data_IF_478400542510
#
_entry.id   IF_478400542510
#
_cell.length_a   1.000
_cell.length_b   1.000
_cell.length_c   1.000
_cell.angle_alpha   90.00
_cell.angle_beta   90.00
_cell.angle_gamma   90.00
#
_symmetry.space_group_name_H-M   'P 1'
#
loop_
_entity.id
_entity.type
_entity.pdbx_description
1 polymer ?
#
# COMPACT_ATOMS: atom_id res chain seq x y z
N UNK A 1 18.26 8.08 13.73
CA UNK A 1 19.65 7.62 13.58
C UNK A 1 20.12 6.48 14.11
N UNK A 2 19.53 5.79 14.78
CA UNK A 2 20.10 4.82 15.79
C UNK A 2 19.85 3.12 14.71
N UNK A 3 18.86 3.42 13.82
CA UNK A 3 18.54 1.61 13.76
C UNK A 3 19.11 1.48 12.16
N UNK A 4 20.63 2.23 11.56
CA UNK A 4 21.89 1.92 10.34
C UNK A 4 22.40 1.49 11.54
N UNK A 5 22.65 2.00 12.80
CA UNK A 5 24.37 1.62 13.15
C UNK A 5 23.59 -0.18 13.91
N UNK A 6 22.97 -0.58 13.98
CA UNK A 6 22.54 -1.79 14.79
C UNK A 6 22.39 -2.92 14.02
N UNK A 7 22.79 -2.51 12.06
CA UNK A 7 22.40 -3.58 11.07
C UNK A 7 23.22 -4.22 11.02
N UNK A 8 24.02 -5.34 11.02
CA UNK A 8 24.79 -6.16 10.22
C UNK A 8 25.01 -5.70 8.61
N UNK A 9 24.57 -5.45 8.08
CA UNK A 9 24.06 -5.20 6.92
C UNK A 9 24.29 -3.56 6.41
N UNK A 10 24.72 -3.02 7.18
CA UNK A 10 24.93 -1.22 6.80
C UNK A 10 24.68 -0.83 5.29
N UNK A 11 25.37 -1.15 4.66
CA UNK A 11 25.62 -1.21 3.29
C UNK A 11 23.95 -1.27 1.93
N UNK A 12 23.51 -2.23 2.84
CA UNK A 12 22.32 -2.70 2.35
C UNK A 12 20.87 -1.89 2.64
N UNK A 13 21.04 -1.11 3.62
CA UNK A 13 20.54 -0.25 4.38
C UNK A 13 20.31 1.46 3.45
N UNK A 14 19.30 1.92 3.52
CA UNK A 14 19.22 2.77 2.24
C UNK A 14 18.09 4.12 3.77
N UNK A 15 18.57 4.94 3.61
CA UNK A 15 17.76 6.02 5.19
C UNK A 15 17.59 7.05 4.14
N UNK A 16 16.07 7.54 4.17
CA UNK A 16 15.56 8.39 3.85
C UNK A 16 14.79 9.39 4.25
N UNK A 17 14.78 10.19 4.61
CA UNK A 17 14.46 11.34 5.73
C UNK A 17 14.16 12.80 5.10
N UNK A 18 13.11 13.33 5.84
CA UNK A 18 12.79 15.16 5.28
C UNK A 18 11.93 15.46 6.34
N UNK A 19 12.65 16.93 6.54
CA UNK A 19 12.46 17.66 7.36
C UNK A 19 10.50 17.66 7.92
N UNK A 20 9.47 17.59 7.32
CA UNK A 20 8.16 17.79 7.12
C UNK A 20 7.55 16.69 6.83
N UNK A 21 6.61 16.16 7.83
CA UNK A 21 5.87 15.37 7.76
C UNK A 21 4.62 15.62 6.54
N UNK A 22 5.18 14.84 5.39
CA UNK A 22 4.15 15.29 4.14
C UNK A 22 2.59 14.00 4.34
N UNK A 23 3.34 12.96 4.72
CA UNK A 23 2.09 12.00 4.43
C UNK A 23 2.88 10.83 4.02
N UNK A 24 2.00 9.58 4.52
CA UNK A 24 2.39 8.47 4.27
C UNK A 24 2.72 7.57 2.41
N UNK A 25 2.04 8.07 1.73
CA UNK A 25 1.97 8.06 0.07
C UNK A 25 3.65 9.00 -0.45
N UNK A 26 3.49 9.39 0.43
CA UNK A 26 4.99 10.55 -0.30
C UNK A 26 6.38 10.21 0.39
N UNK A 27 6.33 9.10 1.69
CA UNK A 27 7.27 8.34 2.21
C UNK A 27 7.56 7.13 1.10
N UNK A 28 6.59 6.69 0.75
CA UNK A 28 6.76 5.65 0.21
C UNK A 28 6.60 5.46 -1.53
N UNK A 29 6.23 7.23 -2.07
CA UNK A 29 6.45 7.12 -3.12
C UNK A 29 8.34 7.86 -3.38
N UNK A 30 9.20 8.18 -2.51
CA UNK A 30 10.23 8.35 -2.14
C UNK A 30 11.15 6.99 -2.09
N UNK A 31 10.63 6.02 -1.52
CA UNK A 31 11.17 4.82 -1.26
C UNK A 31 10.84 4.15 -2.46
N UNK A 32 10.37 4.02 -3.28
CA UNK A 32 10.27 2.96 -3.83
C UNK A 32 10.73 4.06 -5.56
N UNK A 33 10.91 5.51 -5.71
CA UNK A 33 11.54 5.62 -6.76
C UNK A 33 13.39 5.35 -6.62
N UNK A 34 13.16 5.66 -4.91
CA UNK A 34 14.93 5.16 -4.88
C UNK A 34 15.47 4.02 -4.89
N UNK A 35 14.38 2.91 -5.15
CA UNK A 35 14.77 1.30 -4.98
C UNK A 35 15.25 1.21 -6.44
N UNK A 36 16.36 0.13 -6.09
CA UNK A 36 17.23 -0.10 -7.67
C UNK A 36 16.86 -1.49 -7.91
N UNK A 37 16.28 -2.70 -6.82
CA UNK A 37 16.07 -4.11 -7.43
C UNK A 37 14.86 -4.47 -8.31
N UNK A 38 14.90 -5.37 -8.88
CA UNK A 38 13.61 -5.71 -10.19
C UNK A 38 12.47 -5.60 -9.36
N UNK A 39 12.29 -5.97 -8.00
CA UNK A 39 11.06 -6.22 -7.50
C UNK A 39 10.98 -5.03 -6.16
N UNK A 40 9.99 -4.96 -5.72
CA UNK A 40 9.64 -3.95 -5.21
C UNK A 40 8.64 -4.11 -4.04
N UNK A 41 9.22 -4.62 -2.49
CA UNK A 41 8.03 -4.61 -2.07
C UNK A 41 7.83 -3.33 -0.97
N UNK A 42 6.58 -2.85 -0.81
CA UNK A 42 6.03 -1.92 -0.13
C UNK A 42 5.24 -3.00 1.50
N UNK A 43 5.67 -2.48 2.50
CA UNK A 43 5.66 -2.55 3.91
C UNK A 43 5.52 -2.04 4.77
N UNK A 44 4.26 -1.75 5.23
CA UNK A 44 4.13 -1.02 6.76
C UNK A 44 4.90 -1.04 7.54
N UNK A 45 5.89 -0.40 8.42
CA UNK A 45 6.69 -0.48 9.40
C UNK A 45 6.13 -0.99 10.76
N UNK A 46 4.56 -0.93 10.82
CA UNK A 46 3.97 -1.47 12.07
C UNK A 46 4.48 -2.77 12.20
N UNK A 47 4.62 -3.45 11.02
CA UNK A 47 4.81 -5.15 10.91
C UNK A 47 3.18 -5.73 10.85
N UNK A 48 2.37 -5.05 10.70
CA UNK A 48 0.96 -5.83 11.01
C UNK A 48 1.28 -6.52 9.92
N UNK A 49 2.03 -6.64 8.18
CA UNK A 49 2.10 -8.15 7.88
C UNK A 49 3.48 -8.28 7.62
N UNK A 50 4.24 -9.13 8.42
CA UNK A 50 5.39 -9.25 8.38
C UNK A 50 6.25 -9.72 7.06
N UNK A 51 7.13 -8.93 7.19
CA UNK A 51 8.09 -9.14 5.02
C UNK A 51 7.92 -10.24 5.19
N UNK A 52 8.32 -11.09 5.59
CA UNK A 52 8.41 -13.05 5.40
C UNK A 52 7.11 -13.41 4.96
N UNK A 53 6.07 -12.58 4.48
CA UNK A 53 4.40 -12.89 4.07
C UNK A 53 5.48 -13.19 2.49
N UNK A 54 6.30 -12.76 1.88
CA UNK A 54 6.47 -12.91 0.74
C UNK A 54 6.93 -14.35 0.59
N UNK A 55 7.63 -14.74 1.50
CA UNK A 55 8.06 -16.18 0.92
C UNK A 55 6.71 -17.05 0.99
N UNK A 56 6.22 -17.28 1.49
CA UNK A 56 4.85 -17.45 1.33
C UNK A 56 4.05 -17.30 -0.16
N UNK A 57 3.75 -16.19 -0.39
CA UNK A 57 3.63 -16.05 -1.76
C UNK A 57 4.78 -16.29 -2.80
N UNK A 58 5.56 -16.33 -2.73
CA UNK A 58 6.85 -16.98 -3.74
C UNK A 58 6.92 -18.76 -3.64
N UNK A 59 6.77 -19.71 -2.30
CA UNK A 59 6.03 -20.72 -2.12
C UNK A 59 5.34 -21.53 -2.67
N UNK A 60 4.04 -20.74 -2.73
CA UNK A 60 2.80 -20.96 -3.09
C UNK A 60 2.48 -20.78 -4.20
N UNK A 61 3.65 -20.09 -5.51
CA UNK A 61 3.88 -19.76 -6.72
C UNK A 61 2.71 -18.76 -6.84
N UNK A 62 2.08 -17.80 -6.42
CA UNK A 62 1.31 -16.90 -6.75
C UNK A 62 1.93 -15.35 -7.28
N UNK A 63 3.22 -15.39 -7.31
CA UNK A 63 3.64 -14.74 -7.72
C UNK A 63 4.28 -15.07 -9.08
N UNK A 64 3.69 -14.81 -10.38
CA UNK A 64 3.97 -15.43 -11.85
C UNK A 64 4.42 -14.76 -12.67
N UNK A 65 4.08 -13.12 -12.66
CA UNK A 65 3.78 -12.28 -13.96
C UNK A 65 4.82 -11.13 -13.44
N UNK A 66 5.79 -10.42 -14.32
CA UNK A 66 6.45 -9.16 -14.08
C UNK A 66 5.12 -8.05 -14.65
N UNK A 67 4.44 -8.39 -15.47
CA UNK A 67 3.26 -7.38 -15.58
C UNK A 67 1.86 -7.40 -14.76
N UNK A 68 1.71 -7.88 -13.40
CA UNK A 68 1.18 -7.61 -12.90
C UNK A 68 1.61 -7.00 -11.36
N UNK A 69 0.74 -6.25 -10.45
CA UNK A 69 0.69 -6.09 -9.10
C UNK A 69 0.23 -6.83 -8.20
N UNK A 70 0.58 -6.86 -7.04
CA UNK A 70 0.36 -8.13 -6.19
C UNK A 70 0.03 -7.35 -5.11
N UNK A 71 -1.16 -7.10 -4.20
CA UNK A 71 -1.89 -6.11 -2.92
C UNK A 71 -2.25 -7.67 -1.94
N UNK A 72 -1.75 -7.18 -0.99
CA UNK A 72 -2.27 -8.28 0.01
C UNK A 72 -3.30 -7.97 0.36
N UNK A 73 -4.03 -8.54 0.28
CA UNK A 73 -5.44 -8.51 0.65
C UNK A 73 -6.65 -9.06 2.16
N UNK A 74 -6.54 -8.04 3.50
CA UNK A 74 -7.60 -8.74 4.23
C UNK A 74 -8.75 -9.47 4.42
N UNK A 75 -9.41 -9.01 3.28
CA UNK A 75 -10.96 -9.74 2.27
C UNK A 75 -10.54 -10.89 1.70
N UNK A 76 -9.34 -11.51 1.37
CA UNK A 76 -9.14 -12.52 0.85
C UNK A 76 -9.69 -13.52 1.87
N UNK A 77 -10.29 -15.04 1.15
CA UNK A 77 -10.78 -16.40 1.98
C UNK A 77 -9.59 -16.89 3.05
N UNK A 78 -8.49 -16.72 2.04
CA UNK A 78 -7.79 -17.64 3.10
C UNK A 78 -6.64 -16.73 3.94
N UNK A 79 -7.20 -15.21 4.12
CA UNK A 79 -6.44 -14.35 4.50
C UNK A 79 -6.84 -14.98 6.12
N UNK A 80 -5.75 -14.85 7.48
CA UNK A 80 -5.67 -14.67 8.86
C UNK A 80 -5.97 -13.15 9.56
N UNK A 81 -6.86 -12.83 9.41
CA UNK A 81 -6.71 -11.26 10.57
C UNK A 81 -7.52 -11.78 11.60
N UNK A 82 -6.38 -10.35 12.71
CA UNK A 82 -6.83 -10.21 14.00
C UNK A 82 -6.98 -8.84 14.29
N UNK A 83 -8.59 -8.38 13.91
CA UNK A 83 -8.69 -6.89 13.92
C UNK A 83 -9.83 -6.65 15.31
N UNK A 84 -10.24 -5.33 15.02
CA UNK A 84 -11.81 -4.92 16.03
C UNK A 84 -13.00 -5.32 14.94
N UNK A 85 -13.42 -5.15 15.76
CA UNK A 85 -15.22 -5.43 14.53
C UNK A 85 -15.28 -3.72 13.94
N UNK A 86 -15.02 -2.46 14.98
CA UNK A 86 -15.05 -1.32 14.59
C UNK A 86 -14.61 -1.27 13.14
N UNK A 87 -12.85 -1.43 13.57
CA UNK A 87 -11.69 -0.88 12.27
C UNK A 87 -12.37 -2.13 10.94
N UNK A 88 -13.24 -3.01 11.16
CA UNK A 88 -13.29 -4.08 9.81
C UNK A 88 -14.74 -3.36 8.83
N UNK A 89 -15.40 -2.99 9.80
CA UNK A 89 -16.83 -2.00 9.29
C UNK A 89 -16.38 -0.40 8.77
N UNK A 90 -15.06 -0.10 9.36
CA UNK A 90 -14.83 1.26 8.80
C UNK A 90 -14.01 0.77 7.20
N UNK A 91 -13.36 -0.39 7.04
CA UNK A 91 -12.84 -0.69 5.76
C UNK A 91 -13.91 -0.98 4.77
N UNK A 92 -15.19 -1.46 5.52
CA UNK A 92 -15.94 -2.10 4.06
C UNK A 92 -16.53 -0.83 3.74
N UNK A 93 -17.22 0.22 4.62
CA UNK A 93 -17.87 1.44 4.03
C UNK A 93 -16.96 2.33 3.57
N UNK A 94 -15.84 2.29 3.18
CA UNK A 94 -14.60 2.63 2.45
C UNK A 94 -14.26 2.32 1.41
N UNK A 95 -14.25 1.04 1.26
CA UNK A 95 -14.20 0.32 -0.05
C UNK A 95 -15.53 0.75 -0.68
N UNK A 96 -16.61 0.35 -0.31
CA UNK A 96 -18.09 1.24 -0.83
C UNK A 96 -17.51 2.44 -1.76
N UNK A 97 -17.38 3.24 -0.63
CA UNK A 97 -17.20 4.65 -1.50
C UNK A 97 -16.54 4.82 -2.48
N UNK A 98 -15.19 4.16 -1.97
CA UNK A 98 -14.31 3.32 -3.60
C UNK A 98 -14.84 3.10 -4.76
N UNK A 99 -15.86 2.12 -4.81
CA UNK A 99 -16.35 1.56 -5.79
C UNK A 99 -17.35 2.05 -6.39
N UNK A 100 -18.40 3.26 -5.57
CA UNK A 100 -19.26 4.18 -6.15
C UNK A 100 -18.69 5.40 -6.83
N UNK A 101 -17.44 6.26 -6.78
CA UNK A 101 -16.88 6.76 -6.58
C UNK A 101 -15.96 6.50 -7.84
N UNK A 102 -15.55 5.12 -8.05
CA UNK A 102 -14.24 4.76 -9.28
C UNK A 102 -14.77 3.99 -10.09
N UNK A 103 -15.47 2.85 -9.65
CA UNK A 103 -15.87 1.56 -10.29
C UNK A 103 -14.84 0.61 -9.43
N UNK A 104 -13.90 0.87 -8.56
CA UNK A 104 -12.95 0.00 -8.16
C UNK A 104 -13.64 -1.56 -7.46
N UNK A 105 -13.19 -2.77 -7.87
CA UNK A 105 -13.66 -3.84 -7.65
C UNK A 105 -12.37 -5.07 -6.49
N UNK A 106 -11.68 -3.60 -6.22
CA UNK A 106 -10.25 -3.91 -5.66
C UNK A 106 -10.85 -4.15 -3.99
N UNK A 107 -10.94 -5.22 -3.39
CA UNK A 107 -11.73 -5.76 -2.30
C UNK A 107 -11.32 -5.48 -0.68
N UNK A 108 -9.44 -4.83 -1.30
CA UNK A 108 -8.83 -3.86 0.25
C UNK A 108 -7.60 -3.48 -0.85
N UNK A 109 -7.74 -1.80 -0.94
CA UNK A 109 -7.18 -1.27 -1.74
C UNK A 109 -6.10 -0.34 -0.56
N UNK A 110 -6.29 -0.99 0.87
CA UNK A 110 -5.48 -0.28 1.96
C UNK A 110 -4.69 -1.09 2.65
N UNK A 111 -4.19 -2.14 1.97
CA UNK A 111 -3.21 -3.25 3.03
C UNK A 111 -1.94 -2.53 2.25
N UNK A 112 -1.28 -2.43 3.36
CA UNK A 112 -0.12 -1.74 3.18
C UNK A 112 0.87 -2.94 3.00
N UNK A 113 0.64 -3.70 2.56
CA UNK A 113 1.90 -4.77 1.82
C UNK A 113 1.29 -5.51 0.31
N UNK A 114 2.35 -4.88 -0.36
CA UNK A 114 1.93 -4.55 -1.77
C UNK A 114 4.05 -4.95 -2.70
N UNK A 115 3.52 -5.62 -3.67
CA UNK A 115 4.53 -5.98 -4.39
C UNK A 115 4.37 -5.69 -5.86
N UNK A 116 5.46 -4.63 -6.39
CA UNK A 116 5.51 -4.51 -7.97
C UNK A 116 6.76 -4.78 -8.64
N UNK A 117 6.62 -5.11 -9.81
CA UNK A 117 7.93 -5.00 -10.76
C UNK A 117 8.34 -3.38 -10.90
N UNK A 118 9.61 -3.40 -10.47
CA UNK A 118 10.49 -1.63 -11.18
C UNK A 118 9.68 -1.25 -12.07
N UNK A 119 9.82 -2.00 -13.05
CA UNK A 119 9.21 -1.31 -14.26
C UNK A 119 8.53 0.00 -14.45
N UNK A 120 7.19 -0.86 -14.33
CA UNK A 120 6.00 -0.28 -14.12
C UNK A 120 5.84 1.03 -12.88
N UNK A 121 6.15 0.18 -11.56
CA UNK A 121 6.26 0.81 -10.19
C UNK A 121 6.59 2.34 -10.44
N UNK A 122 8.13 2.21 -11.16
CA UNK A 122 8.61 3.47 -10.80
C UNK A 122 7.85 4.96 -11.61
N UNK A 123 7.37 4.49 -13.04
CA UNK A 123 6.33 5.22 -13.59
C UNK A 123 5.27 5.62 -13.16
N UNK A 124 4.05 4.59 -12.38
CA UNK A 124 3.58 4.82 -11.54
C UNK A 124 3.37 5.74 -10.29
N UNK A 125 4.60 5.48 -9.89
CA UNK A 125 5.03 6.21 -8.23
C UNK A 125 5.27 7.49 -8.86
N UNK A 126 6.00 8.01 -9.89
CA UNK A 126 6.08 9.29 -10.25
C UNK A 126 4.69 10.28 -10.36
N UNK A 127 3.66 9.50 -10.90
CA UNK A 127 2.40 10.37 -11.06
C UNK A 127 1.56 10.50 -9.95
N UNK A 128 1.70 9.45 -9.02
CA UNK A 128 0.92 9.67 -7.95
C UNK A 128 1.25 11.20 -7.10
N UNK A 129 0.12 12.19 -7.29
CA UNK A 129 0.03 13.33 -6.41
C UNK A 129 -0.94 13.22 -4.81
N UNK A 130 -1.38 12.34 -4.58
CA UNK A 130 -2.13 12.40 -3.18
C UNK A 130 -0.78 11.38 -2.19
N UNK A 131 -0.77 12.62 -0.97
CA UNK A 131 0.46 12.12 -0.48
C UNK A 131 0.49 11.37 1.12
N UNK A 132 -1.19 11.39 1.54
CA UNK A 132 -1.64 10.93 2.57
C UNK A 132 -1.94 9.43 2.09
N UNK A 133 -3.13 9.19 3.09
CA UNK A 133 -3.38 7.62 3.00
C UNK A 133 -4.18 7.64 1.60
N UNK A 134 -5.20 8.09 0.86
CA UNK A 134 -5.61 8.31 0.13
C UNK A 134 -4.76 7.99 -1.73
N UNK A 135 -3.34 7.86 -1.41
CA UNK A 135 -2.45 7.53 -2.31
C UNK A 135 -2.35 5.82 -3.22
N UNK A 136 -3.06 5.06 -2.04
CA UNK A 136 -3.45 3.59 -2.34
C UNK A 136 -4.47 3.87 -3.60
N UNK A 137 -5.87 4.38 -3.55
CA UNK A 137 -6.63 4.81 -4.69
C UNK A 137 -6.09 4.99 -5.98
N UNK A 138 -5.25 6.38 -5.89
CA UNK A 138 -4.80 7.13 -6.53
C UNK A 138 -3.46 6.02 -7.52
N UNK A 139 -3.41 5.13 -6.92
CA UNK A 139 -2.20 3.85 -7.18
C UNK A 139 -2.66 3.02 -8.04
N UNK A 140 -4.18 2.68 -7.50
CA UNK A 140 -4.77 1.56 -8.27
C UNK A 140 -5.67 2.02 -9.86
N UNK A 141 -6.18 3.22 -9.60
CA UNK A 141 -6.27 3.89 -10.94
C UNK A 141 -5.10 4.34 -12.00
N UNK A 142 -3.93 4.26 -11.82
CA UNK A 142 -2.88 4.85 -12.28
C UNK A 142 -2.52 3.46 -13.14
N UNK A 143 -2.24 2.29 -12.38
CA UNK A 143 -1.79 1.17 -12.06
C UNK A 143 -2.86 0.49 -13.75
N UNK A 144 -4.61 0.78 -12.83
CA UNK A 144 -5.66 0.27 -14.42
C UNK A 144 -5.54 1.49 -15.72
N UNK A 145 -5.26 2.54 -15.53
CA UNK A 145 -4.60 3.01 -16.53
C UNK A 145 -3.54 2.71 -17.35
N UNK A 146 -2.70 1.74 -16.71
CA UNK A 146 -1.41 1.10 -17.62
C UNK A 146 -1.93 -0.41 -17.78
N UNK A 147 -3.30 -0.92 -17.79
CA UNK A 147 -3.31 -2.37 -18.01
C UNK A 147 -2.46 -3.02 -17.04
N UNK A 148 -1.92 -2.79 -15.69
CA UNK A 148 -1.56 -3.51 -14.94
C UNK A 148 -2.61 -4.07 -14.05
N UNK A 149 -2.77 -5.29 -14.37
CA UNK A 149 -3.64 -6.17 -13.55
C UNK A 149 -2.95 -6.36 -12.13
N UNK A 150 -3.99 -5.96 -11.16
CA UNK A 150 -3.95 -6.10 -9.85
C UNK A 150 -4.16 -7.58 -9.01
N UNK A 151 -3.73 -8.10 -8.37
CA UNK A 151 -4.21 -9.45 -8.07
C UNK A 151 -3.63 -9.41 -6.34
N UNK A 152 -5.21 -9.87 -5.87
CA UNK A 152 -5.17 -10.06 -4.71
C UNK A 152 -4.51 -11.31 -3.59
N UNK A 153 -4.04 -11.38 -3.27
CA UNK A 153 -3.44 -12.37 -2.33
C UNK A 153 -3.25 -12.17 -0.73
N UNK A 154 -3.60 -13.20 -0.28
CA UNK A 154 -3.39 -13.81 1.12
C UNK A 154 -2.93 -13.45 2.41
N UNK A 155 -2.84 -12.81 3.24
CA UNK A 155 -2.08 -12.11 4.26
C UNK A 155 -2.50 -12.89 5.22
N UNK A 156 -1.45 -13.02 6.38
CA UNK A 156 -1.55 -12.92 8.26
C UNK A 156 -1.52 -11.71 8.22
N UNK A 157 -2.43 -10.91 8.45
CA UNK A 157 -2.54 -9.73 9.63
C UNK A 157 -2.84 -9.63 11.04
N UNK A 158 -1.93 -8.84 11.66
CA UNK A 158 -1.95 -8.62 12.96
C UNK A 158 -2.38 -7.28 13.12
N UNK A 159 -3.52 -6.43 14.26
CA UNK A 159 -3.68 -5.33 14.39
C UNK A 159 -2.83 -5.15 15.95
N UNK A 160 -1.44 -4.27 15.22
CA UNK A 160 -0.33 -3.51 15.89
C UNK A 160 -1.33 -2.15 16.58
N UNK A 161 -0.48 -1.81 18.02
CA UNK A 161 -1.52 -0.72 19.10
C UNK A 161 -0.38 -0.13 19.04
N UNK A 162 -1.07 1.17 18.17
CA UNK A 162 0.02 2.32 17.62
C UNK A 162 -0.70 2.89 16.45
N UNK A 163 -1.43 2.12 15.68
CA UNK A 163 -1.71 2.92 14.59
C UNK A 163 -2.40 4.35 14.38
N UNK A 164 -1.60 5.36 14.36
CA UNK A 164 -1.69 6.77 13.83
C UNK A 164 -3.16 7.40 13.13
N UNK A 165 -4.17 6.22 12.66
CA UNK A 165 -5.00 6.97 12.02
C UNK A 165 -6.11 7.36 12.83
N UNK A 166 -6.46 9.21 13.24
CA UNK A 166 -6.98 9.30 13.50
C UNK A 166 -8.77 9.57 12.47
N UNK A 167 -9.68 8.55 13.33
CA UNK A 167 -10.31 8.32 12.52
C UNK A 167 -11.68 9.69 12.22
N UNK A 168 -11.71 10.96 12.93
CA UNK A 168 -11.80 11.91 12.73
C UNK A 168 -11.60 12.59 12.30
N UNK A 169 -10.34 13.36 11.61
CA UNK A 169 -9.44 14.35 11.36
C UNK A 169 -8.73 13.29 9.55
N UNK A 170 -8.42 11.62 10.20
CA UNK A 170 -8.59 11.42 8.74
C UNK A 170 -9.34 10.80 7.74
N UNK A 171 -10.36 10.35 8.17
CA UNK A 171 -11.43 10.09 7.14
C UNK A 171 -11.80 11.48 6.13
N UNK A 172 -12.07 12.77 6.77
CA UNK A 172 -13.01 13.45 6.03
C UNK A 172 -11.71 14.07 5.05
N UNK A 173 -10.31 14.02 5.10
CA UNK A 173 -9.81 14.52 4.37
C UNK A 173 -9.21 13.10 3.30
N UNK A 174 -9.55 11.93 3.89
CA UNK A 174 -9.47 11.16 2.68
C UNK A 174 -10.83 11.08 2.01
N UNK A 175 -11.44 11.24 2.33
CA UNK A 175 -12.83 11.74 1.82
C UNK A 175 -12.81 13.02 0.24
N UNK A 176 -12.15 14.19 0.93
CA UNK A 176 -11.64 15.11 -0.04
C UNK A 176 -11.04 14.78 -0.61
N UNK A 177 -9.31 14.11 -0.50
CA UNK A 177 -8.78 13.79 -1.03
C UNK A 177 -9.47 12.89 -1.80
N UNK A 178 -10.08 11.89 -2.06
CA UNK A 178 -11.02 10.97 -3.22
C UNK A 178 -11.65 12.02 -4.20
N UNK A 179 -12.12 13.23 -3.72
CA UNK A 179 -13.00 14.03 -4.71
C UNK A 179 -12.16 14.56 -5.73
N UNK A 180 -10.84 14.89 -4.75
CA UNK A 180 -9.97 15.42 -6.17
C UNK A 180 -9.65 14.79 -6.92
N UNK A 181 -9.47 13.24 -6.41
CA UNK A 181 -8.54 12.05 -7.54
C UNK A 181 -9.86 12.14 -8.24
N UNK A 182 -11.16 12.30 -7.92
CA UNK A 182 -12.15 11.70 -8.81
C UNK A 182 -12.15 12.98 -10.41
N UNK A 183 -12.01 13.84 -9.79
CA UNK A 183 -12.25 15.60 -10.83
C UNK A 183 -11.41 15.16 -11.42
N UNK A 184 -9.79 15.19 -10.71
CA UNK A 184 -8.77 14.77 -11.67
C UNK A 184 -8.48 14.05 -12.59
N UNK A 185 -8.78 14.30 -14.18
CA UNK A 185 -8.39 13.61 -15.12
C UNK A 185 -7.53 12.61 -15.37
N UNK A 186 -7.11 11.28 -14.51
CA UNK A 186 -5.90 10.49 -14.02
C UNK A 186 -6.39 9.80 -15.61
#
# INVERSE_FOLDING_TARGET
KNFKSKSKNKKLIKYISYKKNVGKGYAIKKGVLSSKREWILICDLDMSVKPSQIDTWYKKKYILKKNEAYFGSRKHSLSKIKTSFVREQLGVIFNLVIFFLFGIKIKDTQCGFKLFNKNYAKFVFRKISSYRFSFDVELVLLLKKKNIKIRELPVNWVHESGSKLNIFFDIPLMLYDLLKIRFKNI
#
